data_IF_568476341247
#
_entry.id   IF_568476341247
#
_cell.length_a   1.000
_cell.length_b   1.000
_cell.length_c   1.000
_cell.angle_alpha   90.00
_cell.angle_beta   90.00
_cell.angle_gamma   90.00
#
_symmetry.space_group_name_H-M   'P 1'
#
loop_
_entity.id
_entity.type
_entity.pdbx_description
1 polymer ?
#
# COMPACT_ATOMS: atom_id res chain seq x y z
N UNK A 1 27.00 6.48 -11.62
CA UNK A 1 26.00 7.60 -11.64
C UNK A 1 24.72 6.93 -11.99
N UNK A 2 23.37 7.34 -11.69
CA UNK A 2 22.20 7.75 -12.56
C UNK A 2 22.42 8.50 -13.75
N UNK A 3 21.74 8.55 -14.74
CA UNK A 3 21.37 9.25 -15.80
C UNK A 3 20.47 8.74 -16.75
N UNK A 4 19.83 10.60 -16.73
CA UNK A 4 18.15 9.73 -17.90
C UNK A 4 19.01 10.87 -18.68
N UNK A 5 18.59 10.36 -20.09
CA UNK A 5 18.29 10.88 -21.65
C UNK A 5 17.50 12.14 -21.50
N UNK A 6 17.73 13.15 -20.87
CA UNK A 6 16.94 14.78 -21.31
C UNK A 6 16.35 15.45 -19.95
N UNK A 7 16.71 14.84 -18.48
CA UNK A 7 16.16 15.58 -17.40
C UNK A 7 17.02 15.75 -16.35
N UNK A 8 16.29 16.48 -15.53
CA UNK A 8 16.84 16.58 -14.11
C UNK A 8 16.80 14.75 -12.93
N UNK A 9 17.77 14.48 -12.75
CA UNK A 9 17.55 13.00 -11.82
C UNK A 9 17.34 13.53 -10.35
N UNK A 10 15.60 13.12 -10.15
CA UNK A 10 15.40 13.23 -8.94
C UNK A 10 15.33 11.98 -7.49
N UNK A 11 15.91 12.43 -6.42
CA UNK A 11 15.92 11.55 -5.76
C UNK A 11 15.08 11.78 -3.82
N UNK A 12 15.34 11.39 -3.03
CA UNK A 12 14.42 11.46 -2.35
C UNK A 12 15.17 11.02 -1.24
N UNK A 13 15.08 11.43 0.27
CA UNK A 13 15.76 10.70 1.17
C UNK A 13 14.76 11.08 2.60
N UNK A 14 14.32 10.03 3.02
CA UNK A 14 13.58 9.82 4.42
C UNK A 14 14.20 9.87 5.95
N UNK A 15 15.67 9.87 5.61
CA UNK A 15 16.42 9.25 6.74
C UNK A 15 17.73 9.57 6.35
N UNK A 16 18.70 9.84 7.39
CA UNK A 16 20.46 10.13 7.89
C UNK A 16 20.98 9.27 6.29
N UNK A 17 21.20 7.69 7.10
CA UNK A 17 21.37 6.97 5.91
C UNK A 17 21.46 7.11 4.40
N UNK A 18 20.16 6.97 4.07
CA UNK A 18 19.31 7.05 3.07
C UNK A 18 19.84 8.57 2.60
N UNK A 19 20.00 9.46 2.90
CA UNK A 19 20.58 11.18 2.50
C UNK A 19 22.39 10.86 2.06
N UNK A 20 23.11 9.76 2.86
CA UNK A 20 24.07 9.53 2.66
C UNK A 20 23.99 8.87 0.98
N UNK A 21 23.29 7.64 0.82
CA UNK A 21 23.33 6.99 0.15
C UNK A 21 23.02 7.67 -1.28
N UNK A 22 21.75 8.81 -1.09
CA UNK A 22 21.31 9.56 -2.09
C UNK A 22 22.40 10.66 -2.78
N UNK A 23 23.46 11.17 -1.74
CA UNK A 23 24.58 11.74 -2.10
C UNK A 23 25.40 10.84 -2.88
N UNK A 24 25.58 9.86 -2.37
CA UNK A 24 26.69 8.92 -3.30
C UNK A 24 26.35 8.84 -5.11
N UNK A 25 24.83 8.66 -5.13
CA UNK A 25 24.48 8.34 -6.07
C UNK A 25 24.16 9.27 -7.14
N UNK A 26 24.15 10.70 -6.40
CA UNK A 26 23.47 11.35 -7.29
C UNK A 26 24.46 12.38 -7.95
N UNK A 27 24.28 12.61 -9.57
CA UNK A 27 24.96 13.44 -10.39
C UNK A 27 24.80 14.85 -10.08
N UNK A 28 25.44 15.45 -10.77
CA UNK A 28 25.79 17.02 -10.97
C UNK A 28 24.46 17.33 -11.21
N UNK A 29 24.24 18.70 -10.61
CA UNK A 29 22.30 19.36 -10.75
C UNK A 29 21.86 18.30 -10.12
N UNK A 30 21.50 17.44 -9.66
CA UNK A 30 20.49 16.77 -9.21
C UNK A 30 19.74 17.30 -8.50
N UNK A 31 18.34 16.72 -8.15
CA UNK A 31 17.37 17.37 -6.57
C UNK A 31 17.28 16.56 -5.80
N UNK A 32 17.27 16.90 -4.72
CA UNK A 32 17.10 15.97 -3.75
C UNK A 32 16.43 16.64 -2.65
N UNK A 33 15.51 15.69 -2.40
CA UNK A 33 14.04 16.34 -1.48
C UNK A 33 14.33 15.51 0.41
N UNK A 34 14.85 16.39 1.03
CA UNK A 34 14.87 15.52 2.70
C UNK A 34 13.66 15.42 3.34
N UNK A 35 13.17 14.64 3.62
CA UNK A 35 12.05 14.11 4.47
C UNK A 35 12.80 13.55 5.97
N UNK A 36 11.76 13.08 6.93
CA UNK A 36 12.18 12.58 7.87
C UNK A 36 12.70 12.92 9.33
N UNK A 37 12.65 12.09 10.06
CA UNK A 37 13.38 13.29 11.42
C UNK A 37 14.77 13.72 11.31
N UNK A 38 15.09 14.73 11.73
CA UNK A 38 16.57 15.40 11.18
C UNK A 38 17.13 15.84 12.48
N UNK A 39 17.69 15.03 12.74
CA UNK A 39 19.34 15.41 13.79
C UNK A 39 20.26 16.66 12.96
N UNK A 40 21.15 17.62 13.71
CA UNK A 40 21.80 18.34 13.18
C UNK A 40 22.79 17.84 12.21
N UNK A 41 23.46 16.25 12.23
CA UNK A 41 24.48 15.44 11.32
C UNK A 41 23.34 15.37 9.91
N UNK A 42 22.04 15.12 10.45
CA UNK A 42 21.40 15.07 9.02
C UNK A 42 21.49 16.36 8.13
N UNK A 43 21.21 17.22 9.05
CA UNK A 43 21.14 18.53 8.19
C UNK A 43 22.34 19.04 7.72
N UNK A 44 23.50 19.08 7.87
CA UNK A 44 24.96 19.24 7.75
C UNK A 44 25.45 18.66 6.32
N UNK A 45 24.51 17.42 6.62
CA UNK A 45 24.93 16.41 5.37
C UNK A 45 24.24 16.81 3.84
N UNK A 46 23.07 17.46 4.55
CA UNK A 46 21.88 18.14 3.47
C UNK A 46 22.61 19.32 3.01
N UNK A 47 22.70 20.44 3.77
CA UNK A 47 23.92 21.50 3.86
C UNK A 47 25.69 21.89 2.50
N UNK A 48 25.92 19.89 3.07
CA UNK A 48 26.83 20.14 2.26
C UNK A 48 26.52 19.39 0.62
N UNK A 49 25.56 18.79 0.36
CA UNK A 49 25.02 18.59 -0.64
C UNK A 49 24.42 20.30 -1.44
N UNK A 50 24.24 20.74 -0.91
CA UNK A 50 24.08 22.35 -1.33
C UNK A 50 25.10 22.72 -2.06
N UNK A 51 26.18 22.55 -0.90
CA UNK A 51 27.62 23.41 -1.57
C UNK A 51 28.26 22.08 -2.50
N UNK A 52 27.66 21.35 -2.65
CA UNK A 52 28.14 20.58 -3.82
C UNK A 52 27.52 20.80 -5.14
N UNK A 53 26.63 21.60 -5.17
CA UNK A 53 26.08 22.07 -6.68
C UNK A 53 24.86 21.22 -6.44
N UNK A 54 24.26 20.50 -5.67
CA UNK A 54 22.79 19.83 -5.82
C UNK A 54 21.70 20.59 -5.86
N UNK A 55 20.71 20.75 -5.74
CA UNK A 55 19.11 21.25 -5.39
C UNK A 55 18.79 20.78 -4.25
N UNK A 56 19.07 20.73 -3.46
CA UNK A 56 18.54 20.20 -1.61
C UNK A 56 17.68 20.83 -1.33
N UNK A 57 16.56 20.25 -0.85
CA UNK A 57 15.13 20.82 -0.98
C UNK A 57 14.87 20.19 1.18
N UNK A 58 15.08 20.53 2.05
CA UNK A 58 15.18 20.36 3.38
C UNK A 58 13.62 20.93 3.58
N UNK A 59 13.03 19.85 3.87
CA UNK A 59 11.14 19.55 3.86
C UNK A 59 11.34 19.54 5.26
N UNK A 60 10.93 20.91 6.17
CA UNK A 60 10.47 20.93 7.54
C UNK A 60 9.10 20.34 7.74
N UNK A 61 9.31 19.48 8.43
CA UNK A 61 8.33 18.40 9.18
C UNK A 61 8.04 18.68 10.25
N UNK A 62 8.26 19.06 11.25
CA UNK A 62 7.99 19.62 12.53
C UNK A 62 8.63 21.40 13.06
N UNK A 63 7.29 22.10 13.91
CA UNK A 63 8.06 22.99 13.79
C UNK A 63 9.46 23.00 14.58
N UNK A 64 10.05 22.37 15.30
CA UNK A 64 11.08 22.54 16.33
C UNK A 64 12.59 21.67 15.65
N UNK A 65 12.43 21.55 14.24
CA UNK A 65 13.36 21.44 13.16
C UNK A 65 13.62 22.98 12.78
N UNK A 66 13.17 23.89 12.89
CA UNK A 66 13.95 25.12 12.14
C UNK A 66 14.65 25.69 12.80
N UNK A 67 14.68 25.98 14.44
CA UNK A 67 15.69 26.46 14.93
C UNK A 67 16.94 26.14 14.93
N UNK A 68 16.90 24.47 15.12
CA UNK A 68 18.22 23.97 14.44
C UNK A 68 18.83 24.08 13.03
N UNK A 69 17.86 23.77 12.15
CA UNK A 69 17.99 24.55 10.77
C UNK A 69 18.64 25.47 10.26
N UNK A 70 18.26 26.99 10.72
CA UNK A 70 18.68 28.07 11.03
C UNK A 70 20.37 28.15 11.71
N UNK A 71 20.53 27.62 12.87
CA UNK A 71 21.83 27.82 13.60
C UNK A 71 22.92 27.33 12.23
N UNK A 72 22.62 26.22 12.00
CA UNK A 72 23.51 25.12 11.21
C UNK A 72 23.50 25.63 9.88
N UNK A 73 22.58 26.56 8.83
CA UNK A 73 22.79 27.41 7.94
C UNK A 73 23.96 28.49 8.53
N UNK A 74 23.76 29.32 9.66
CA UNK A 74 24.15 30.24 9.85
C UNK A 74 25.91 29.50 9.95
N UNK A 75 25.80 28.57 10.58
CA UNK A 75 27.30 27.54 11.32
C UNK A 75 27.86 27.54 9.76
N UNK A 76 27.13 26.74 8.45
CA UNK A 76 28.15 26.50 7.37
C UNK A 76 28.03 27.58 6.64
N UNK A 77 27.64 28.86 6.97
CA UNK A 77 27.20 30.01 5.62
C UNK A 77 26.77 29.05 4.37
N UNK A 78 26.16 28.33 4.33
CA UNK A 78 25.02 27.73 3.64
C UNK A 78 23.15 27.83 3.62
N UNK A 79 22.65 28.12 2.93
CA UNK A 79 21.24 28.08 2.81
C UNK A 79 20.93 27.39 1.70
N UNK A 80 19.72 26.11 1.96
CA UNK A 80 19.35 25.48 1.41
C UNK A 80 18.08 25.80 0.61
N UNK A 81 17.30 24.88 0.04
CA UNK A 81 16.05 25.22 -0.38
C UNK A 81 15.44 24.72 0.23
N UNK A 82 14.39 25.28 1.23
CA UNK A 82 13.44 25.33 2.19
C UNK A 82 12.12 24.83 1.37
N UNK A 83 11.35 23.57 1.98
CA UNK A 83 10.13 22.81 2.15
C UNK A 83 9.38 23.08 3.28
N UNK A 84 8.05 22.87 3.43
CA UNK A 84 7.18 22.98 4.23
C UNK A 84 6.14 21.72 4.00
N UNK A 85 6.16 20.29 4.99
CA UNK A 85 5.55 19.33 4.95
C UNK A 85 3.52 19.91 5.52
N UNK A 86 2.60 20.03 4.75
CA UNK A 86 1.58 19.83 5.50
C UNK A 86 1.04 19.03 5.88
N UNK A 87 -0.01 19.03 6.98
CA UNK A 87 -0.84 17.75 7.45
C UNK A 87 -2.59 18.50 6.75
N UNK A 88 -2.68 17.52 6.08
CA UNK A 88 -4.31 17.63 5.84
C UNK A 88 -5.26 16.66 6.48
N UNK A 89 -6.84 17.77 6.42
CA UNK A 89 -7.34 17.72 7.15
C UNK A 89 -8.35 16.61 5.92
N UNK A 90 -8.12 16.93 5.02
CA UNK A 90 -9.30 16.24 3.82
C UNK A 90 -8.61 14.42 4.00
N UNK A 91 -7.59 13.93 4.81
CA UNK A 91 -7.13 12.63 4.68
C UNK A 91 -7.88 11.90 5.74
N UNK A 92 -9.05 12.00 5.87
CA UNK A 92 -9.90 11.47 7.12
C UNK A 92 -10.43 9.93 7.38
N UNK A 93 -10.11 9.47 6.31
CA UNK A 93 -10.62 7.72 6.45
C UNK A 93 -9.57 7.17 5.23
N UNK A 94 -8.86 6.09 6.58
CA UNK A 94 -8.27 4.95 6.24
C UNK A 94 -7.30 4.17 6.75
N UNK A 95 -6.60 2.64 6.98
CA UNK A 95 -5.66 2.47 7.54
C UNK A 95 -4.09 2.74 7.73
N UNK A 96 -3.88 3.74 6.45
CA UNK A 96 -2.42 4.61 6.14
C UNK A 96 -3.00 5.79 6.36
N UNK A 97 -3.64 6.54 7.47
CA UNK A 97 -3.55 7.67 8.39
C UNK A 97 -2.25 7.84 9.03
N UNK A 98 -1.52 6.78 9.35
CA UNK A 98 -0.34 6.95 10.44
C UNK A 98 0.39 7.78 9.23
N UNK A 99 0.58 7.42 8.34
CA UNK A 99 1.80 8.13 7.71
C UNK A 99 1.20 8.93 6.65
N UNK A 100 0.09 9.56 6.56
CA UNK A 100 -0.42 10.90 6.30
C UNK A 100 -1.57 11.33 6.68
N UNK A 101 -1.96 12.75 6.38
CA UNK A 101 -3.22 13.58 6.95
C UNK A 101 -3.08 13.73 8.20
N UNK A 102 -3.71 14.32 8.96
CA UNK A 102 -3.43 14.98 10.23
C UNK A 102 -2.95 14.48 11.84
N UNK A 103 -3.39 12.96 11.53
CA UNK A 103 -2.91 12.01 12.77
C UNK A 103 -1.11 11.37 12.31
N UNK A 104 -0.61 12.26 10.98
CA UNK A 104 0.59 11.50 10.49
C UNK A 104 1.73 12.40 11.79
N UNK A 105 2.47 11.31 11.92
CA UNK A 105 3.84 12.09 12.86
C UNK A 105 4.44 13.46 11.95
N UNK A 106 4.63 13.76 10.64
CA UNK A 106 5.34 14.54 10.55
C UNK A 106 4.08 15.16 9.75
N UNK A 107 4.55 16.71 8.97
CA UNK A 107 4.54 17.88 8.81
C UNK A 107 3.67 18.76 9.93
N UNK A 108 3.81 20.18 9.30
CA UNK A 108 2.77 21.29 10.03
C UNK A 108 1.24 21.00 9.97
N UNK A 109 0.44 21.64 11.01
CA UNK A 109 -0.32 22.00 10.99
C UNK A 109 -0.76 23.41 10.82
N UNK A 110 -2.18 23.53 9.89
CA UNK A 110 -2.70 24.91 9.93
C UNK A 110 -1.92 26.27 10.53
N UNK A 111 -2.10 25.57 11.86
CA UNK A 111 -1.81 26.71 13.29
C UNK A 111 -0.31 26.68 13.71
N UNK A 112 0.55 25.74 13.20
CA UNK A 112 2.00 26.05 13.42
C UNK A 112 2.53 26.93 11.82
N UNK A 113 1.75 26.56 10.89
CA UNK A 113 2.67 27.16 9.65
C UNK A 113 2.48 28.90 9.78
N UNK A 114 1.94 29.72 10.49
CA UNK A 114 2.18 31.32 10.43
C UNK A 114 3.36 31.42 11.17
N UNK A 115 3.44 30.56 12.27
CA UNK A 115 5.12 30.76 13.15
C UNK A 115 6.20 30.18 12.61
N UNK A 116 6.08 29.14 11.74
CA UNK A 116 7.08 28.23 10.46
C UNK A 116 7.18 29.59 9.68
N UNK A 117 6.51 30.59 9.29
CA UNK A 117 6.77 31.72 8.04
C UNK A 117 7.59 32.84 8.82
N UNK A 118 6.82 32.89 10.34
CA UNK A 118 7.52 34.05 11.17
C UNK A 118 8.87 33.91 11.74
N UNK A 119 9.22 32.69 11.91
CA UNK A 119 10.86 32.88 12.32
C UNK A 119 11.38 32.70 11.25
N UNK A 120 11.15 32.04 9.50
CA UNK A 120 11.92 32.46 8.68
C UNK A 120 11.96 34.02 8.00
N UNK A 121 11.33 34.29 8.26
CA UNK A 121 11.19 36.14 8.18
C UNK A 121 12.12 36.89 8.96
N UNK A 122 12.17 36.24 10.14
CA UNK A 122 12.67 36.94 11.14
C UNK A 122 14.13 36.94 10.93
N UNK A 123 14.81 35.22 10.60
CA UNK A 123 16.08 34.70 9.95
C UNK A 123 16.39 35.13 8.68
N UNK A 124 15.67 36.22 7.52
CA UNK A 124 15.78 36.80 6.65
C UNK A 124 16.08 35.51 5.47
N UNK A 125 15.33 34.36 6.14
CA UNK A 125 15.08 33.15 4.92
C UNK A 125 13.90 32.70 4.35
N UNK A 126 13.32 33.63 3.99
CA UNK A 126 11.75 33.50 3.74
C UNK A 126 11.96 33.12 2.32
N UNK A 127 12.74 34.25 1.09
CA UNK A 127 13.24 33.51 0.09
C UNK A 127 13.55 32.10 -0.23
N UNK A 128 13.79 31.69 0.96
CA UNK A 128 14.28 30.28 0.87
C UNK A 128 13.09 28.98 0.72
N UNK A 129 11.86 29.64 1.68
CA UNK A 129 10.74 28.86 1.54
C UNK A 129 10.15 28.70 0.11
N UNK A 130 10.33 27.32 -0.79
CA UNK A 130 9.82 26.94 -2.16
C UNK A 130 9.28 25.91 -2.72
N UNK A 131 8.96 25.31 -1.91
CA UNK A 131 8.50 23.54 -1.53
C UNK A 131 6.96 23.21 -0.59
N UNK A 132 6.29 23.38 -1.27
CA UNK A 132 4.90 22.58 -0.71
C UNK A 132 4.95 20.98 -0.60
N UNK A 133 5.04 20.62 0.77
CA UNK A 133 5.31 18.72 0.02
C UNK A 133 3.83 18.40 1.18
N UNK A 134 3.11 17.62 0.55
CA UNK A 134 2.34 16.90 0.80
C UNK A 134 2.30 15.20 0.61
N UNK A 135 1.99 14.19 2.12
CA UNK A 135 1.92 13.27 1.20
C UNK A 135 0.69 12.26 2.15
N UNK A 136 -0.12 11.95 0.72
CA UNK A 136 -1.16 11.33 1.42
C UNK A 136 -1.46 9.81 1.94
N UNK A 137 -0.66 9.31 2.41
CA UNK A 137 -0.11 7.96 2.44
C UNK A 137 0.24 6.92 0.66
N UNK A 138 0.47 5.81 0.97
CA UNK A 138 0.90 5.09 -0.09
C UNK A 138 -0.61 4.21 -0.36
N UNK A 139 -0.07 3.83 -1.93
CA UNK A 139 -1.44 2.83 -2.70
C UNK A 139 -3.12 3.19 -2.03
N UNK A 140 -3.11 4.85 -2.64
CA UNK A 140 -4.24 5.50 -2.53
C UNK A 140 -4.95 4.82 -3.80
N UNK A 141 -6.60 3.82 -3.48
CA UNK A 141 -7.18 3.29 -4.34
C UNK A 141 -8.24 4.02 -5.10
N UNK A 142 -8.54 5.04 -4.39
CA UNK A 142 -9.09 5.66 -5.16
C UNK A 142 -8.78 6.98 -5.32
N UNK A 143 -9.12 8.15 -6.40
CA UNK A 143 -8.84 8.89 -7.31
C UNK A 143 -8.95 10.46 -6.60
N UNK A 144 -10.47 9.94 -6.22
CA UNK A 144 -11.36 10.97 -5.51
C UNK A 144 -10.55 11.61 -4.30
N UNK A 145 -10.25 10.59 -3.61
CA UNK A 145 -9.07 10.99 -2.07
C UNK A 145 -7.83 11.72 -2.33
N UNK A 146 -6.84 10.96 -4.08
CA UNK A 146 -6.17 12.69 -4.57
C UNK A 146 -6.68 13.61 -4.81
N UNK A 147 -7.61 13.01 -5.53
CA UNK A 147 -8.40 15.10 -5.54
C UNK A 147 -8.72 16.28 -4.48
N UNK A 148 -9.25 15.57 -3.65
CA UNK A 148 -9.93 16.28 -2.10
C UNK A 148 -8.39 16.76 -1.62
N UNK A 149 -7.29 16.12 -1.27
CA UNK A 149 -5.93 16.24 -0.69
C UNK A 149 -5.18 17.79 -1.53
N UNK A 150 -5.34 17.59 -2.82
CA UNK A 150 -4.76 18.40 -4.03
C UNK A 150 -5.73 19.70 -3.89
N UNK A 151 -6.53 19.53 -3.28
CA UNK A 151 -7.85 20.69 -3.09
C UNK A 151 -7.63 21.69 -2.11
N UNK A 152 -7.50 20.90 -1.26
CA UNK A 152 -6.95 21.77 0.42
C UNK A 152 -5.59 22.11 0.03
N UNK A 153 -4.79 21.23 -0.26
CA UNK A 153 -3.03 21.66 -0.77
C UNK A 153 -3.49 22.80 -1.54
N UNK A 154 -4.17 23.02 -2.56
CA UNK A 154 -4.36 24.50 -3.60
C UNK A 154 -4.53 25.44 -2.90
N UNK A 155 -5.63 25.49 -1.41
CA UNK A 155 -5.91 26.48 -0.73
C UNK A 155 -4.58 26.72 0.01
N UNK A 156 -3.98 26.31 0.50
CA UNK A 156 -2.57 26.28 1.06
C UNK A 156 -1.71 27.33 0.27
N UNK A 157 -1.30 26.93 -1.00
CA UNK A 157 -0.92 27.91 -1.97
C UNK A 157 -1.26 29.58 -2.27
N UNK A 158 -2.95 29.06 -2.05
CA UNK A 158 -3.21 30.47 -2.04
C UNK A 158 -2.98 31.04 -0.82
N UNK A 159 -3.42 30.89 0.23
CA UNK A 159 -3.15 31.81 1.50
C UNK A 159 -1.59 31.84 1.59
N UNK A 160 -0.76 31.46 1.56
CA UNK A 160 0.87 31.34 1.37
C UNK A 160 1.10 32.74 0.42
N UNK A 161 0.83 32.66 -0.83
CA UNK A 161 1.01 33.51 -1.78
C UNK A 161 0.11 35.01 -1.20
N UNK A 162 -0.81 34.87 -0.88
CA UNK A 162 -0.99 36.20 -0.02
C UNK A 162 0.25 37.14 1.83
N UNK A 163 0.28 36.00 1.74
CA UNK A 163 1.63 36.36 2.80
C UNK A 163 2.51 36.72 2.21
N UNK A 164 2.73 36.63 0.23
CA UNK A 164 3.98 36.99 -0.08
C UNK A 164 5.24 36.25 -0.20
N UNK A 165 4.41 34.76 -0.06
CA UNK A 165 5.35 33.62 -0.29
C UNK A 165 5.02 33.04 -1.76
N UNK A 166 6.16 33.39 -2.18
CA UNK A 166 6.30 32.51 -4.12
C UNK A 166 6.71 30.95 -3.46
N UNK A 167 5.51 29.98 -3.50
CA UNK A 167 6.09 28.46 -3.69
C UNK A 167 6.21 27.85 -5.12
N UNK A 168 7.21 27.69 -5.39
CA UNK A 168 7.85 27.34 -6.86
C UNK A 168 7.52 25.97 -7.53
N UNK A 169 7.27 24.84 -6.49
CA UNK A 169 7.81 23.57 -6.47
C UNK A 169 5.94 23.07 -5.29
N UNK A 170 5.34 22.10 -5.74
CA UNK A 170 4.40 21.17 -5.00
C UNK A 170 5.05 20.28 -5.34
N UNK A 171 5.26 19.12 -4.14
CA UNK A 171 5.09 17.55 -3.79
C UNK A 171 4.55 17.03 -3.73
N UNK A 172 3.62 16.56 -4.70
CA UNK A 172 2.03 15.74 -3.68
C UNK A 172 2.67 14.53 -3.66
N UNK A 173 3.94 14.01 -3.34
CA UNK A 173 4.20 13.01 -2.46
C UNK A 173 4.20 12.07 -3.55
N UNK A 174 4.28 10.78 -2.95
CA UNK A 174 3.69 9.10 -3.26
C UNK A 174 2.39 9.31 -3.14
N UNK A 175 1.45 7.77 -3.16
CA UNK A 175 0.27 7.55 -3.60
C UNK A 175 -0.12 7.21 -4.53
N UNK A 176 0.10 7.08 -6.29
CA UNK A 176 -0.21 6.46 -6.99
C UNK A 176 0.33 5.24 -6.68
N UNK A 177 -0.88 4.49 -6.35
CA UNK A 177 -1.17 2.99 -6.61
C UNK A 177 -0.58 1.96 -7.85
N UNK A 178 -0.96 1.04 -7.48
CA UNK A 178 -1.02 -0.29 -8.45
C UNK A 178 -1.56 -1.28 -8.72
N UNK A 179 -2.34 -1.84 -9.29
CA UNK A 179 -3.25 -2.78 -9.61
C UNK A 179 -2.74 -4.42 -9.04
N UNK A 180 -2.40 -4.63 -8.41
CA UNK A 180 -2.03 -6.14 -8.29
C UNK A 180 -3.44 -7.02 -8.43
N UNK A 181 -4.32 -6.65 -8.55
CA UNK A 181 -5.75 -8.32 -8.03
C UNK A 181 -6.10 -7.88 -10.28
N UNK A 182 -5.64 -6.73 -10.87
CA UNK A 182 -5.99 -6.46 -12.33
C UNK A 182 -7.74 -6.47 -12.29
N UNK A 183 -8.45 -6.04 -11.20
CA UNK A 183 -9.60 -5.42 -11.02
C UNK A 183 -10.17 -3.99 -11.27
N UNK A 184 -9.19 -3.24 -11.02
CA UNK A 184 -9.36 -2.00 -11.36
C UNK A 184 -10.43 -1.05 -10.71
N UNK A 185 -10.48 -2.10 -9.11
CA UNK A 185 -11.64 -1.85 -8.26
C UNK A 185 -10.86 -0.84 -7.23
N UNK A 186 -11.52 -0.49 -6.15
CA UNK A 186 -11.45 0.21 -5.05
C UNK A 186 -10.75 -0.58 -4.05
N UNK A 187 -10.21 -1.27 -4.01
CA UNK A 187 -9.86 -2.89 -3.24
C UNK A 187 -8.88 -2.12 -2.45
N UNK A 188 -8.41 -3.24 -1.65
CA UNK A 188 -6.91 -3.14 -0.92
C UNK A 188 -5.59 -2.84 -1.47
N UNK A 189 -5.69 -3.81 -2.83
CA UNK A 189 -4.52 -4.18 -3.54
C UNK A 189 -5.18 -3.83 -4.81
N UNK A 190 -6.05 -2.95 -5.41
CA UNK A 190 -6.04 -2.38 -6.82
C UNK A 190 -6.32 -0.88 -6.64
N UNK A 191 -6.47 -0.41 -7.80
CA UNK A 191 -6.99 1.43 -7.85
C UNK A 191 -7.89 1.63 -8.82
N UNK A 192 -8.72 2.13 -8.75
CA UNK A 192 -9.93 2.69 -9.46
C UNK A 192 -9.32 3.81 -10.89
N UNK A 193 -8.05 3.68 -11.05
CA UNK A 193 -7.99 4.73 -12.28
C UNK A 193 -6.79 4.91 -12.59
N UNK A 194 -5.96 4.97 -14.23
CA UNK A 194 -5.04 4.78 -15.05
C UNK A 194 -4.05 6.15 -14.06
N UNK A 195 -3.19 5.98 -15.04
CA UNK A 195 -1.78 6.58 -14.80
C UNK A 195 -2.22 7.89 -15.09
N UNK A 196 -2.83 7.70 -16.32
CA UNK A 196 -3.25 8.99 -17.20
C UNK A 196 -3.98 9.89 -16.02
N UNK A 197 -4.89 9.64 -15.36
CA UNK A 197 -6.30 9.86 -14.95
C UNK A 197 -5.45 10.62 -13.41
N UNK A 198 -5.03 9.76 -13.12
CA UNK A 198 -3.99 10.23 -11.94
C UNK A 198 -3.12 12.05 -12.54
N UNK A 199 -2.34 11.68 -13.47
CA UNK A 199 -1.76 12.73 -13.99
C UNK A 199 -2.84 14.17 -14.24
N UNK A 200 -3.46 13.84 -14.99
CA UNK A 200 -4.79 14.59 -14.97
C UNK A 200 -5.37 15.59 -14.12
N UNK A 201 -5.69 14.40 -12.79
CA UNK A 201 -6.60 15.05 -12.02
C UNK A 201 -5.52 15.83 -10.83
N UNK A 202 -4.40 15.87 -11.18
CA UNK A 202 -3.16 16.55 -10.20
C UNK A 202 -2.79 17.54 -10.83
N UNK A 203 -2.73 17.77 -12.35
CA UNK A 203 -2.54 18.55 -12.86
C UNK A 203 -3.93 19.89 -12.97
N UNK A 204 -4.78 19.42 -13.14
CA UNK A 204 -6.03 19.97 -13.66
C UNK A 204 -6.36 20.78 -12.13
N UNK A 205 -6.06 19.61 -11.08
CA UNK A 205 -7.15 20.43 -9.56
C UNK A 205 -5.98 21.45 -9.17
N UNK A 206 -4.82 21.78 -9.45
CA UNK A 206 -3.77 22.90 -8.78
C UNK A 206 -3.50 23.85 -10.11
N UNK A 207 -4.29 23.36 -11.33
CA UNK A 207 -4.09 24.28 -12.24
C UNK A 207 -5.22 25.39 -12.53
N UNK A 208 -6.44 24.68 -11.78
CA UNK A 208 -8.18 25.16 -11.67
C UNK A 208 -7.66 26.41 -10.60
N UNK A 209 -7.03 26.44 -9.41
CA UNK A 209 -6.88 26.80 -8.21
C UNK A 209 -5.41 27.74 -8.77
N UNK A 210 -4.78 27.97 -9.01
CA UNK A 210 -4.15 28.93 -9.80
C UNK A 210 -4.41 29.43 -11.08
N UNK A 211 -5.21 29.31 -11.83
CA UNK A 211 -5.75 29.87 -12.93
C UNK A 211 -6.87 30.91 -12.22
N UNK A 212 -7.64 30.42 -11.33
CA UNK A 212 -8.98 31.22 -10.18
C UNK A 212 -7.90 32.08 -9.32
N UNK A 213 -7.13 32.51 -8.49
CA UNK A 213 -6.34 33.24 -7.81
C UNK A 213 -5.19 33.74 -8.72
N UNK A 214 -4.88 33.95 -10.28
CA UNK A 214 -3.93 34.60 -10.92
C UNK A 214 -2.16 33.92 -10.50
N UNK A 215 -2.14 33.03 -9.69
CA UNK A 215 -1.09 32.47 -9.40
C UNK A 215 -0.26 31.52 -10.06
N UNK A 216 1.02 31.80 -10.37
CA UNK A 216 1.78 31.56 -11.62
C UNK A 216 1.73 29.65 -11.35
N UNK A 217 1.30 28.76 -12.11
CA UNK A 217 1.66 27.59 -11.54
C UNK A 217 2.94 27.07 -11.32
N UNK A 218 3.05 26.36 -10.15
CA UNK A 218 4.39 25.56 -9.59
C UNK A 218 4.67 24.50 -10.18
N UNK A 219 5.94 24.21 -10.37
CA UNK A 219 5.84 22.73 -10.86
C UNK A 219 5.83 21.30 -9.76
N UNK A 220 5.32 20.47 -10.53
CA UNK A 220 4.74 19.57 -9.85
C UNK A 220 5.91 18.33 -9.93
N UNK A 221 6.37 17.66 -8.34
CA UNK A 221 6.60 16.87 -8.50
C UNK A 221 6.10 15.60 -7.46
N UNK A 222 6.01 14.33 -8.10
CA UNK A 222 5.48 13.25 -7.62
C UNK A 222 6.71 12.34 -6.89
N UNK A 223 6.54 11.72 -6.18
CA UNK A 223 7.22 10.14 -5.32
C UNK A 223 6.83 8.86 -5.66
N UNK A 224 6.33 9.06 -6.78
CA UNK A 224 5.71 7.35 -7.11
C UNK A 224 6.75 6.35 -7.00
N UNK A 225 7.46 6.05 -5.66
CA UNK A 225 8.47 4.80 -6.10
C UNK A 225 7.74 3.75 -6.04
N UNK A 226 6.64 3.61 -5.20
CA UNK A 226 6.23 2.39 -5.78
C UNK A 226 5.53 1.62 -7.06
N UNK A 227 4.76 2.65 -7.74
CA UNK A 227 4.38 2.93 -9.28
C UNK A 227 6.10 2.27 -10.23
N UNK A 228 6.87 2.70 -9.78
CA UNK A 228 8.45 2.69 -10.62
C UNK A 228 8.91 1.89 -10.40
N UNK A 229 8.60 0.85 -9.06
CA UNK A 229 9.12 -0.55 -8.91
C UNK A 229 8.60 -1.85 -8.56
N UNK A 230 7.06 -1.49 -8.72
CA UNK A 230 6.04 -2.57 -8.17
C UNK A 230 6.73 -3.61 -9.29
N UNK A 231 6.62 -4.27 -10.79
CA UNK A 231 6.57 -4.70 -11.77
C UNK A 231 8.01 -5.35 -12.65
N UNK A 232 9.69 -4.46 -11.74
CA UNK A 232 10.85 -4.41 -11.76
C UNK A 232 11.18 -6.01 -11.90
N UNK A 233 10.69 -6.85 -10.98
CA UNK A 233 11.20 -8.10 -10.38
C UNK A 233 10.19 -8.86 -9.87
N UNK A 234 10.59 -10.30 -10.27
CA UNK A 234 9.62 -11.40 -10.02
C UNK A 234 10.27 -12.75 -9.31
N UNK A 235 9.74 -12.86 -8.69
CA UNK A 235 10.10 -13.82 -7.22
C UNK A 235 9.68 -15.36 -8.19
N UNK A 236 10.95 -16.57 -8.20
CA UNK A 236 10.70 -18.05 -9.23
C UNK A 236 11.17 -18.73 -8.11
N UNK A 237 10.52 -19.74 -8.15
CA UNK A 237 11.15 -20.79 -7.34
C UNK A 237 10.22 -22.22 -7.92
N UNK A 238 11.04 -22.99 -7.79
CA UNK A 238 10.40 -24.84 -8.46
C UNK A 238 9.15 -24.73 -7.24
N UNK A 239 8.50 -25.48 -7.41
CA UNK A 239 7.51 -26.68 -6.71
C UNK A 239 8.54 -27.69 -6.40
N UNK A 240 9.04 -28.11 -5.27
CA UNK A 240 9.63 -29.20 -4.82
C UNK A 240 8.96 -30.61 -4.39
N UNK A 241 7.70 -30.48 -4.01
CA UNK A 241 6.78 -31.63 -3.75
C UNK A 241 5.34 -31.02 -3.79
N UNK A 242 4.82 -32.20 -3.91
CA UNK A 242 3.22 -31.37 -3.88
C UNK A 242 2.18 -32.62 -3.52
N UNK A 243 1.98 -32.77 -2.06
CA UNK A 243 1.03 -33.65 -1.59
C UNK A 243 -0.58 -33.46 -2.10
N UNK A 244 -0.68 -34.66 -2.90
CA UNK A 244 -1.73 -35.18 -3.54
C UNK A 244 -2.31 -35.53 -2.60
N UNK A 245 -3.62 -35.86 -2.20
CA UNK A 245 -4.62 -36.40 -1.46
C UNK A 245 -4.75 -37.97 -2.60
N UNK A 246 -4.24 -38.30 -3.00
CA UNK A 246 -4.50 -39.46 -3.59
C UNK A 246 -5.25 -40.67 -2.44
N UNK A 247 -6.43 -40.90 -2.71
CA UNK A 247 -8.08 -41.91 -1.92
C UNK A 247 -7.44 -42.97 -2.37
N UNK A 248 -7.82 -44.23 -2.17
CA UNK A 248 -7.93 -45.36 -1.91
C UNK A 248 -8.88 -45.39 -1.41
N UNK A 249 -10.09 -46.41 -2.36
CA UNK A 249 -11.51 -47.16 -1.76
C UNK A 249 -11.28 -48.13 -1.24
N UNK A 250 -10.94 -48.38 0.38
CA UNK A 250 -10.66 -49.73 1.08
C UNK A 250 -11.80 -50.19 0.87
N UNK A 251 -11.46 -51.34 0.56
CA UNK A 251 -12.74 -52.35 0.74
C UNK A 251 -13.10 -52.66 1.81
N UNK A 252 -14.50 -52.95 1.26
CA UNK A 252 -15.77 -53.37 2.50
C UNK A 252 -15.10 -54.78 3.29
N UNK A 253 -15.07 -54.79 4.67
CA UNK A 253 -14.86 -56.11 5.03
C UNK A 253 -16.36 -56.58 5.65
N UNK A 254 -16.26 -57.92 6.00
CA UNK A 254 -17.30 -58.82 6.25
C UNK A 254 -17.67 -58.40 7.81
N UNK A 255 -17.17 -57.41 8.29
CA UNK A 255 -17.79 -56.95 9.94
C UNK A 255 -17.53 -55.54 9.92
N UNK A 256 -17.69 -54.74 9.02
CA UNK A 256 -17.41 -53.52 9.13
C UNK A 256 -18.21 -52.32 10.31
N UNK A 257 -17.92 -51.83 10.94
CA UNK A 257 -18.63 -50.79 12.27
C UNK A 257 -19.94 -50.37 11.09
N UNK A 258 -20.99 -49.84 12.18
CA UNK A 258 -22.02 -49.41 11.39
C UNK A 258 -21.88 -47.96 10.25
N UNK A 259 -20.85 -47.51 10.93
CA UNK A 259 -20.53 -45.84 10.64
C UNK A 259 -19.85 -46.15 9.25
N UNK A 260 -19.04 -47.14 9.25
CA UNK A 260 -18.48 -47.24 7.70
C UNK A 260 -19.24 -48.12 6.78
N UNK A 261 -20.18 -48.95 7.28
CA UNK A 261 -21.17 -49.77 6.21
C UNK A 261 -21.99 -48.45 5.61
N UNK A 262 -22.84 -47.40 6.87
CA UNK A 262 -23.08 -46.26 5.82
C UNK A 262 -22.28 -45.41 4.75
N UNK A 263 -21.22 -44.77 5.18
CA UNK A 263 -20.05 -44.26 4.23
C UNK A 263 -20.05 -45.21 3.22
N UNK A 264 -20.12 -46.59 3.19
CA UNK A 264 -19.81 -47.50 1.92
C UNK A 264 -21.12 -47.33 1.00
N UNK A 265 -22.21 -47.00 1.64
CA UNK A 265 -23.89 -47.23 0.99
C UNK A 265 -23.80 -45.44 0.59
N UNK A 266 -23.12 -44.37 1.17
CA UNK A 266 -23.44 -42.94 0.87
C UNK A 266 -22.51 -43.03 -0.51
N UNK A 267 -21.16 -43.73 -1.01
CA UNK A 267 -20.36 -43.70 -1.49
C UNK A 267 -20.57 -44.49 -2.86
N UNK A 268 -21.52 -45.54 -2.97
CA UNK A 268 -22.29 -46.50 -3.81
C UNK A 268 -23.84 -45.44 -4.65
N UNK A 269 -23.88 -44.76 -3.09
CA UNK A 269 -25.55 -44.15 -3.43
C UNK A 269 -25.45 -43.29 -4.14
N UNK A 270 -24.13 -42.54 -4.65
CA UNK A 270 -24.05 -41.85 -5.61
C UNK A 270 -24.92 -42.06 -7.00
N UNK A 271 -25.18 -43.02 -7.38
CA UNK A 271 -25.93 -43.47 -8.38
C UNK A 271 -27.43 -43.79 -8.59
N UNK A 272 -28.29 -43.10 -6.81
CA UNK A 272 -29.50 -43.31 -6.95
C UNK A 272 -30.43 -41.83 -6.54
N UNK A 273 -29.58 -40.91 -7.50
CA UNK A 273 -30.41 -39.71 -7.52
C UNK A 273 -30.90 -38.96 -6.46
N UNK A 274 -30.05 -38.86 -5.44
CA UNK A 274 -30.42 -38.42 -4.15
C UNK A 274 -29.23 -36.75 -4.15
N UNK A 275 -29.98 -36.10 -3.34
CA UNK A 275 -29.60 -34.67 -3.84
C UNK A 275 -28.04 -34.04 -3.53
N UNK A 276 -27.56 -33.95 -4.08
CA UNK A 276 -26.15 -33.92 -3.27
C UNK A 276 -25.96 -32.82 -2.55
N UNK A 277 -26.31 -32.21 -1.75
CA UNK A 277 -26.53 -31.41 -1.24
C UNK A 277 -26.47 -31.67 0.07
N UNK A 278 -27.43 -33.16 0.22
CA UNK A 278 -28.00 -33.74 1.53
C UNK A 278 -26.67 -34.82 1.27
N UNK A 279 -26.39 -35.31 0.37
CA UNK A 279 -24.80 -36.13 0.56
C UNK A 279 -23.99 -35.39 1.30
N UNK A 280 -23.53 -34.29 1.05
CA UNK A 280 -22.97 -33.43 1.19
C UNK A 280 -22.91 -32.75 3.06
N UNK A 281 -23.76 -32.67 3.26
CA UNK A 281 -24.60 -32.58 4.49
C UNK A 281 -24.12 -33.73 5.26
N UNK A 282 -24.58 -34.94 4.76
CA UNK A 282 -24.68 -36.37 5.80
C UNK A 282 -23.22 -36.89 6.08
N UNK A 283 -22.26 -36.58 5.00
CA UNK A 283 -21.30 -36.57 5.13
C UNK A 283 -20.63 -35.89 5.98
N UNK A 284 -20.70 -34.74 5.99
CA UNK A 284 -20.27 -33.81 7.51
C UNK A 284 -20.23 -34.16 8.32
N UNK A 285 -21.66 -34.65 8.68
CA UNK A 285 -21.88 -35.08 9.85
C UNK A 285 -21.84 -36.16 10.62
N UNK A 286 -21.91 -37.22 9.31
CA UNK A 286 -20.90 -38.42 9.91
C UNK A 286 -19.25 -38.09 10.59
N UNK A 287 -18.75 -37.61 9.63
CA UNK A 287 -17.35 -37.15 9.66
C UNK A 287 -16.98 -36.85 11.30
N UNK A 288 -18.10 -35.63 11.74
CA UNK A 288 -18.00 -34.91 12.69
C UNK A 288 -18.12 -35.91 13.80
N UNK A 289 -19.67 -36.69 13.94
CA UNK A 289 -19.42 -37.72 14.94
C UNK A 289 -18.34 -38.70 14.65
N UNK A 290 -17.72 -39.15 13.54
CA UNK A 290 -16.60 -39.99 13.85
C UNK A 290 -15.20 -39.43 14.28
N UNK A 291 -14.97 -38.50 14.24
CA UNK A 291 -13.96 -37.53 15.16
C UNK A 291 -14.21 -37.28 16.39
N UNK A 292 -15.50 -36.67 16.81
CA UNK A 292 -16.19 -36.82 18.42
C UNK A 292 -15.76 -38.49 19.01
N UNK A 293 -16.17 -39.81 18.22
CA UNK A 293 -15.58 -40.89 18.54
C UNK A 293 -14.26 -41.46 19.07
N UNK A 294 -13.59 -40.69 17.49
CA UNK A 294 -11.93 -40.75 18.10
C UNK A 294 -11.42 -40.12 19.30
N UNK A 295 -11.82 -38.95 19.49
CA UNK A 295 -11.41 -38.09 20.80
C UNK A 295 -11.46 -38.54 22.06
N UNK A 296 -12.76 -39.73 21.92
CA UNK A 296 -13.36 -40.25 23.23
C UNK A 296 -13.02 -41.78 23.56
N UNK A 297 -11.44 -41.44 22.48
CA UNK A 297 -10.93 -43.55 22.20
C UNK A 297 -11.83 -44.37 22.13
N UNK A 298 -13.31 -43.63 21.73
CA UNK A 298 -14.37 -45.57 21.13
C UNK A 298 -13.78 -46.06 19.73
N UNK A 299 -13.27 -45.55 18.89
CA UNK A 299 -13.09 -45.10 17.45
C UNK A 299 -11.51 -46.05 17.22
N UNK A 300 -11.04 -46.92 16.93
CA UNK A 300 -9.70 -46.82 16.34
C UNK A 300 -8.68 -46.53 14.96
N UNK A 301 -7.26 -46.32 15.19
CA UNK A 301 -7.04 -45.42 13.94
C UNK A 301 -7.41 -45.83 12.54
N UNK A 302 -6.95 -47.33 12.46
CA UNK A 302 -7.59 -47.95 11.47
C UNK A 302 -9.09 -47.91 10.51
N UNK A 303 -9.70 -47.58 11.70
CA UNK A 303 -11.37 -47.23 11.63
C UNK A 303 -11.39 -46.13 10.86
N UNK A 304 -10.68 -44.67 11.73
CA UNK A 304 -10.65 -43.21 11.16
C UNK A 304 -10.17 -43.22 9.98
N UNK A 305 -9.05 -43.65 9.54
CA UNK A 305 -8.01 -43.90 8.48
C UNK A 305 -8.93 -44.43 7.19
N UNK A 306 -10.05 -45.13 7.74
CA UNK A 306 -10.44 -45.68 6.54
C UNK A 306 -12.13 -44.20 6.13
N UNK A 307 -12.63 -44.09 7.43
CA UNK A 307 -13.40 -43.10 7.19
C UNK A 307 -13.43 -42.01 6.46
N UNK A 308 -11.54 -41.50 6.77
CA UNK A 308 -11.18 -40.53 6.17
C UNK A 308 -10.76 -40.44 4.63
N UNK A 309 -10.63 -42.09 4.17
CA UNK A 309 -10.33 -42.01 3.03
C UNK A 309 -11.76 -42.56 2.27
N UNK A 310 -12.73 -42.70 2.98
CA UNK A 310 -14.09 -43.11 1.95
C UNK A 310 -14.52 -41.36 1.88
N UNK A 311 -14.30 -40.60 3.07
CA UNK A 311 -14.76 -39.24 2.65
C UNK A 311 -14.10 -38.86 1.43
N UNK A 312 -12.49 -38.82 1.71
CA UNK A 312 -12.26 -38.17 -0.06
C UNK A 312 -12.69 -38.82 -0.96
N UNK A 313 -12.97 -40.11 -1.08
CA UNK A 313 -13.82 -40.91 -2.50
C UNK A 313 -15.14 -39.78 -2.43
N UNK A 314 -15.77 -39.80 -1.28
CA UNK A 314 -16.85 -39.23 -1.64
C UNK A 314 -17.04 -38.01 -2.36
N UNK A 315 -16.02 -37.17 -1.42
CA UNK A 315 -15.95 -36.03 -2.07
C UNK A 315 -15.37 -35.25 -3.41
N UNK A 316 -14.56 -36.11 -4.10
CA UNK A 316 -13.93 -36.63 -5.41
C UNK A 316 -14.90 -36.66 -6.16
N UNK A 317 -16.09 -37.85 -5.36
CA UNK A 317 -17.42 -38.31 -6.61
C UNK A 317 -18.45 -36.99 -6.86
N UNK A 318 -18.61 -36.61 -5.59
CA UNK A 318 -19.33 -35.52 -5.79
C UNK A 318 -18.83 -33.97 -6.61
N UNK A 319 -17.54 -34.30 -6.34
CA UNK A 319 -16.91 -32.46 -7.04
C UNK A 319 -17.62 -32.95 -8.77
N UNK A 320 -17.27 -34.52 -9.24
CA UNK A 320 -17.54 -34.70 -10.28
C UNK A 320 -18.79 -34.99 -11.10
N UNK A 321 -19.75 -34.92 -10.15
CA UNK A 321 -21.13 -34.83 -10.20
C UNK A 321 -22.10 -33.63 -10.27
N UNK A 322 -21.23 -32.45 -9.97
CA UNK A 322 -21.52 -31.36 -9.85
C UNK A 322 -21.87 -30.28 -10.69
N UNK A 323 -23.65 -30.41 -11.37
CA UNK A 323 -23.68 -28.86 -12.12
C UNK A 323 -23.16 -27.46 -11.91
N UNK A 324 -22.33 -27.79 -12.78
CA UNK A 324 -21.86 -25.54 -12.51
C UNK A 324 -22.99 -25.20 -12.70
N UNK A 325 -23.91 -25.25 -13.30
CA UNK A 325 -25.21 -23.95 -13.47
C UNK A 325 -25.87 -24.12 -12.58
N UNK A 326 -25.92 -24.73 -11.77
CA UNK A 326 -26.95 -24.89 -10.38
C UNK A 326 -26.13 -23.97 -8.88
N UNK A 327 -27.18 -23.04 -8.95
CA UNK A 327 -26.03 -21.73 -7.96
C UNK A 327 -26.03 -23.27 -6.42
N UNK A 328 -27.55 -23.63 -5.72
CA UNK A 328 -26.70 -23.90 -4.75
C UNK A 328 -25.57 -25.07 -5.14
N UNK A 329 -25.40 -25.65 -5.93
CA UNK A 329 -24.03 -26.98 -5.89
C UNK A 329 -22.62 -26.05 -5.82
N UNK A 330 -23.05 -24.86 -6.48
CA UNK A 330 -21.44 -23.92 -7.15
C UNK A 330 -20.67 -23.62 -5.36
N UNK A 331 -21.75 -23.45 -4.09
CA UNK A 331 -20.74 -23.10 -3.25
C UNK A 331 -20.37 -24.19 -2.33
N UNK A 332 -21.07 -25.76 -2.65
CA UNK A 332 -20.72 -26.76 -2.38
C UNK A 332 -19.15 -26.88 -3.10
N UNK A 333 -19.24 -27.06 -4.79
CA UNK A 333 -18.13 -26.47 -5.32
C UNK A 333 -16.59 -26.23 -4.81
N UNK A 334 -17.43 -24.99 -4.33
CA UNK A 334 -15.88 -23.40 -3.72
C UNK A 334 -15.56 -24.28 -2.42
N UNK A 335 -16.26 -24.95 -1.54
CA UNK A 335 -15.94 -25.50 -0.64
C UNK A 335 -15.07 -27.38 -0.72
N UNK A 336 -15.34 -27.94 -1.96
CA UNK A 336 -14.50 -28.53 -2.29
C UNK A 336 -13.25 -28.82 -2.96
N UNK A 337 -12.95 -26.82 -3.55
CA UNK A 337 -11.95 -26.65 -3.97
C UNK A 337 -10.88 -26.06 -3.00
N UNK A 338 -11.24 -26.03 -2.05
CA UNK A 338 -10.61 -25.40 -1.00
C UNK A 338 -9.62 -26.15 -0.35
#
# INVERSE_FOLDING_TARGET
MLKTKGGRLGLEAGSKPELLTVLALSSDNGVIICNGYKDRDYIRLALAGTRMGLSVYLVIEKLSELPLILNECRRCGTTPLIGIRLKLASIASGKWQSSGGERSKFGLTASQLPGAVEQLRDAGMLDCLELLHVHMGSQISNIRDIQNGLGETAQFIVQLTKMGIHIRVIDVGGGLGVDYEGTRTRSECSVNYTLAEYADKVVQTLASACAQFKIKMPDIFSESGRALTAHHAVLITNVIEVEKHDFEIPAEGVNEADFLQELYHQLNALQLDKPIHEIYHDLGSAMQDIQDRFNQGTLSLDERAKAEQLKYAICYRLHAEIDPANHSQQAIRNELEE
#
